data_IF_325625531892
#
_entry.id   IF_325625531892
#
_cell.length_a   1.000
_cell.length_b   1.000
_cell.length_c   1.000
_cell.angle_alpha   90.00
_cell.angle_beta   90.00
_cell.angle_gamma   90.00
#
_symmetry.space_group_name_H-M   'P 1'
#
loop_
_entity.id
_entity.type
_entity.pdbx_description
1 polymer ?
#
# COMPACT_ATOMS: atom_id res chain seq x y z
N UNK A 1 -10.54 -23.77 2.96
CA UNK A 1 -9.29 -22.64 3.85
C UNK A 1 -9.43 -21.11 4.03
N UNK A 2 -10.42 -20.48 4.98
CA UNK A 2 -10.56 -19.24 4.91
C UNK A 2 -9.39 -18.38 5.29
N UNK A 3 -8.74 -17.70 4.38
CA UNK A 3 -7.42 -17.14 4.69
C UNK A 3 -7.56 -15.52 4.95
N UNK A 4 -7.18 -14.40 5.89
CA UNK A 4 -7.82 -13.33 5.98
C UNK A 4 -7.30 -12.45 5.12
N UNK A 5 -5.72 -12.75 5.01
CA UNK A 5 -4.26 -12.18 4.29
C UNK A 5 -3.86 -13.52 3.10
N UNK A 6 -3.24 -12.65 2.16
CA UNK A 6 -2.22 -13.68 1.47
C UNK A 6 -1.19 -12.59 0.90
N UNK A 7 0.09 -14.14 0.76
CA UNK A 7 1.68 -13.14 0.12
C UNK A 7 1.37 -13.51 -1.28
N UNK A 8 1.41 -12.56 -1.69
CA UNK A 8 2.10 -12.34 -3.16
C UNK A 8 3.86 -11.59 -3.68
N UNK A 9 3.72 -12.13 -5.17
CA UNK A 9 4.57 -11.13 -5.24
C UNK A 9 4.81 -10.32 -6.55
N UNK A 10 4.69 -8.93 -6.43
CA UNK A 10 4.21 -8.02 -7.81
C UNK A 10 4.79 -8.15 -8.70
N UNK A 11 4.59 -8.61 -9.84
CA UNK A 11 4.35 -8.62 -11.31
C UNK A 11 4.50 -7.17 -11.77
N UNK A 12 3.95 -6.33 -11.88
CA UNK A 12 3.72 -4.82 -12.39
C UNK A 12 3.38 -4.20 -11.40
N UNK A 13 3.76 -3.12 -11.45
CA UNK A 13 3.36 -1.70 -11.11
C UNK A 13 2.82 -0.63 -11.65
N UNK A 14 1.72 -0.08 -11.44
CA UNK A 14 1.11 0.78 -12.55
C UNK A 14 -0.31 1.59 -11.88
N UNK A 15 -0.40 2.72 -12.71
CA UNK A 15 -1.51 3.42 -12.58
C UNK A 15 -2.45 3.60 -13.01
N UNK A 16 -3.84 3.55 -12.69
CA UNK A 16 -5.00 3.10 -13.35
C UNK A 16 -6.08 4.21 -13.22
N UNK A 17 -6.95 4.42 -14.75
CA UNK A 17 -8.19 5.67 -14.36
C UNK A 17 -9.04 4.50 -13.67
N UNK A 18 -9.92 5.86 -12.88
CA UNK A 18 -11.13 5.47 -12.59
C UNK A 18 -12.73 5.10 -13.61
N UNK A 19 -13.27 4.66 -13.08
CA UNK A 19 -14.92 4.59 -14.08
C UNK A 19 -15.46 6.49 -13.39
N UNK A 20 -15.95 6.90 -14.71
CA UNK A 20 -16.81 8.07 -15.02
C UNK A 20 -17.90 7.71 -13.54
N UNK A 21 -18.34 8.73 -12.85
CA UNK A 21 -17.61 10.19 -12.83
C UNK A 21 -16.64 10.76 -12.28
N UNK A 22 -15.45 9.82 -11.83
CA UNK A 22 -14.38 10.29 -10.80
C UNK A 22 -13.37 10.09 -11.38
N UNK A 23 -12.54 11.01 -11.62
CA UNK A 23 -11.13 11.25 -12.19
C UNK A 23 -9.91 11.49 -11.43
N UNK A 24 -9.09 10.63 -11.27
CA UNK A 24 -7.81 10.42 -10.58
C UNK A 24 -6.57 9.40 -11.29
N UNK A 25 -5.54 9.62 -11.03
CA UNK A 25 -4.57 8.36 -10.79
C UNK A 25 -4.36 7.63 -9.85
N UNK A 26 -5.61 5.92 -9.87
CA UNK A 26 -5.02 5.09 -8.91
C UNK A 26 -3.36 4.39 -8.96
N UNK A 27 -3.26 4.17 -7.68
CA UNK A 27 -1.74 3.43 -7.85
C UNK A 27 -2.26 1.72 -7.82
N UNK A 28 -1.92 1.21 -8.74
CA UNK A 28 -2.31 -0.86 -8.54
C UNK A 28 -1.12 -1.30 -8.54
N UNK A 29 -1.42 -2.65 -8.21
CA UNK A 29 -0.19 -3.57 -8.23
C UNK A 29 -1.03 -4.61 -9.46
N UNK A 30 -0.40 -5.44 -10.05
CA UNK A 30 -0.40 -7.03 -10.41
C UNK A 30 0.41 -7.83 -9.30
N UNK A 31 -0.30 -8.38 -8.85
CA UNK A 31 0.25 -9.41 -7.74
C UNK A 31 -0.12 -10.70 -8.02
N UNK A 32 1.17 -11.84 -8.22
CA UNK A 32 0.65 -13.40 -8.46
C UNK A 32 1.24 -13.73 -6.67
N UNK A 33 -0.42 -14.46 -6.27
CA UNK A 33 -0.42 -14.89 -5.50
C UNK A 33 0.12 -16.26 -4.64
N UNK A 34 0.63 -16.87 -3.93
CA UNK A 34 0.87 -18.18 -3.55
C UNK A 34 -0.12 -19.27 -3.95
N UNK A 35 -1.41 -18.35 -4.43
CA UNK A 35 -2.13 -19.73 -4.22
C UNK A 35 -2.20 -19.75 -5.90
N UNK A 36 -0.80 -19.21 -7.03
CA UNK A 36 -0.65 -19.20 -8.13
C UNK A 36 -1.78 -18.37 -9.27
N UNK A 37 -3.04 -17.65 -8.40
CA UNK A 37 -4.06 -16.72 -9.02
C UNK A 37 -3.42 -15.30 -8.79
N UNK A 38 -2.92 -14.88 -10.46
CA UNK A 38 -3.06 -13.32 -10.53
C UNK A 38 -4.25 -12.42 -10.04
N UNK A 39 -3.92 -11.26 -9.35
CA UNK A 39 -4.82 -10.50 -8.73
C UNK A 39 -4.71 -9.26 -8.54
N UNK A 40 -5.21 -8.28 -9.20
CA UNK A 40 -5.16 -6.35 -9.06
C UNK A 40 -5.57 -5.82 -7.66
N UNK A 41 -3.92 -5.21 -7.08
CA UNK A 41 -4.11 -5.04 -6.02
C UNK A 41 -4.34 -3.21 -5.90
N UNK A 42 -5.00 -2.45 -5.27
CA UNK A 42 -4.84 -1.26 -4.57
C UNK A 42 -3.87 -1.15 -3.05
N UNK A 43 -2.88 -0.36 -4.04
CA UNK A 43 -1.70 0.28 -3.14
C UNK A 43 -2.47 2.11 -2.28
N UNK A 44 -2.68 1.58 -1.05
CA UNK A 44 -2.85 2.60 -0.33
C UNK A 44 -2.50 3.95 0.44
N UNK A 45 -2.43 4.81 0.34
CA UNK A 45 -1.82 6.20 0.87
C UNK A 45 -1.13 6.64 -0.46
N UNK A 46 -0.31 7.71 0.29
CA UNK A 46 -0.05 8.87 -0.40
C UNK A 46 1.58 7.97 -0.71
N UNK A 47 2.40 7.97 -1.98
CA UNK A 47 3.32 7.48 -2.38
C UNK A 47 3.52 6.00 -1.84
N UNK A 48 4.35 5.14 -2.94
CA UNK A 48 5.07 3.94 -2.43
C UNK A 48 6.27 3.29 -2.50
N UNK A 49 6.87 2.40 -2.11
CA UNK A 49 8.16 1.93 -2.66
C UNK A 49 8.39 0.69 -3.30
N UNK A 50 6.95 0.28 -3.81
CA UNK A 50 7.05 -1.35 -4.80
C UNK A 50 7.27 -1.15 -6.07
N UNK A 51 8.04 -2.37 -6.36
CA UNK A 51 8.66 -2.31 -7.81
C UNK A 51 8.08 -3.91 -8.06
N UNK A 52 8.54 -4.17 -9.49
CA UNK A 52 8.59 -5.74 -9.95
C UNK A 52 9.37 -6.63 -8.67
N UNK A 53 8.63 -7.41 -8.76
CA UNK A 53 9.32 -8.30 -7.61
C UNK A 53 8.88 -8.38 -6.61
N UNK A 54 8.58 -7.23 -5.83
CA UNK A 54 8.56 -6.82 -4.61
C UNK A 54 7.68 -7.78 -3.67
N UNK A 55 7.42 -8.65 -2.72
CA UNK A 55 6.95 -9.09 -2.01
C UNK A 55 5.92 -8.31 -0.68
N UNK A 56 4.51 -8.92 -1.28
CA UNK A 56 3.78 -7.88 -1.00
C UNK A 56 2.54 -8.88 0.11
N UNK A 57 1.37 -8.58 0.74
CA UNK A 57 0.85 -8.83 2.24
C UNK A 57 -0.31 -8.35 1.24
N UNK A 58 -1.17 -8.83 0.98
CA UNK A 58 -2.63 -8.79 0.21
C UNK A 58 -4.09 -9.01 1.22
N UNK A 59 -4.69 -8.34 1.77
CA UNK A 59 -6.07 -8.06 2.25
C UNK A 59 -7.14 -7.92 1.05
N UNK A 60 -8.54 -8.24 1.91
CA UNK A 60 -9.57 -8.48 1.32
C UNK A 60 -9.96 -6.69 0.90
N UNK A 61 -10.15 -6.04 0.21
CA UNK A 61 -11.17 -5.26 -0.10
C UNK A 61 -11.29 -4.50 -1.48
N UNK A 62 -12.55 -4.33 -1.82
CA UNK A 62 -13.05 -3.63 -2.96
C UNK A 62 -12.80 -2.14 -3.45
N UNK A 63 -11.80 -1.50 -4.32
CA UNK A 63 -12.13 -0.21 -4.48
C UNK A 63 -13.12 0.00 -5.25
N UNK A 64 -14.32 0.96 -4.86
CA UNK A 64 -15.42 0.96 -5.53
C UNK A 64 -15.28 1.65 -7.14
N UNK A 65 -14.45 2.47 -7.26
CA UNK A 65 -13.89 3.28 -8.63
C UNK A 65 -13.23 2.65 -9.82
N UNK A 66 -12.88 1.54 -9.21
CA UNK A 66 -12.26 0.54 -10.12
C UNK A 66 -12.60 -0.83 -10.83
N UNK A 67 -12.36 -1.37 -12.19
CA UNK A 67 -12.86 -2.25 -12.05
C UNK A 67 -11.99 -3.51 -12.21
N UNK A 68 -12.52 -4.53 -11.79
CA UNK A 68 -11.31 -5.97 -11.16
C UNK A 68 -10.16 -5.40 -10.29
N UNK A 69 -10.35 -4.28 -9.58
CA UNK A 69 -9.30 -4.01 -8.33
C UNK A 69 -10.18 -4.69 -6.57
N UNK A 70 -10.26 -6.00 -6.42
CA UNK A 70 -10.80 -6.16 -5.26
C UNK A 70 -10.28 -6.60 -3.80
N UNK A 71 -9.06 -6.17 -4.40
CA UNK A 71 -8.03 -6.32 -3.19
C UNK A 71 -7.24 -5.03 -2.99
N UNK A 72 -6.63 -5.05 -1.52
CA UNK A 72 -5.43 -4.10 -1.18
C UNK A 72 -4.18 -4.56 -0.80
N UNK A 73 -3.51 -3.96 -0.74
CA UNK A 73 -2.45 -3.91 -0.06
C UNK A 73 -2.15 -3.77 0.93
N UNK A 74 -1.47 -4.66 1.97
CA UNK A 74 -1.36 -3.87 3.84
C UNK A 74 -0.29 -3.28 3.51
N UNK A 75 0.13 -1.63 4.28
CA UNK A 75 1.60 -1.17 4.26
C UNK A 75 1.96 -0.97 5.53
N UNK A 76 3.39 -0.88 5.82
CA UNK A 76 4.08 -1.63 6.85
C UNK A 76 4.06 -3.01 6.90
N UNK A 77 4.33 -4.00 6.15
CA UNK A 77 4.42 -5.45 6.36
C UNK A 77 5.01 -5.96 4.56
N UNK A 78 6.51 -6.55 5.08
CA UNK A 78 7.14 -7.55 4.08
C UNK A 78 7.56 -5.92 3.63
N UNK A 79 7.78 -6.31 2.23
CA UNK A 79 8.84 -4.93 1.21
C UNK A 79 7.80 -3.65 1.07
N UNK A 80 6.50 -3.29 1.50
CA UNK A 80 5.69 -2.22 1.27
C UNK A 80 6.29 -1.11 2.88
N UNK A 81 6.86 -0.33 2.59
CA UNK A 81 6.64 0.65 3.26
C UNK A 81 5.78 1.96 3.87
N UNK A 82 5.88 1.88 5.10
CA UNK A 82 4.42 3.11 5.24
C UNK A 82 4.63 4.20 4.88
N UNK A 83 3.52 4.96 5.03
CA UNK A 83 3.51 6.60 4.61
C UNK A 83 4.21 7.43 5.67
N UNK A 84 5.50 8.12 4.87
CA UNK A 84 6.03 8.98 5.58
C UNK A 84 5.08 9.77 5.94
N UNK A 85 5.47 10.53 7.30
CA UNK A 85 5.24 12.08 7.79
C UNK A 85 3.83 11.58 8.03
N UNK A 86 2.79 10.31 8.16
CA UNK A 86 1.95 10.44 8.38
C UNK A 86 1.12 10.52 9.85
N UNK A 87 0.79 11.64 10.35
CA UNK A 87 0.45 11.41 11.83
C UNK A 87 -0.96 11.46 12.32
N UNK A 88 -1.55 11.28 11.15
CA UNK A 88 -3.50 10.88 11.41
C UNK A 88 -3.16 9.42 10.82
N UNK A 89 -4.59 8.10 11.61
CA UNK A 89 -4.99 6.89 10.94
C UNK A 89 -3.47 5.91 10.73
N UNK A 90 -2.46 6.47 11.56
CA UNK A 90 -1.24 5.69 11.52
C UNK A 90 -0.99 4.18 11.22
N UNK A 91 -1.49 3.26 11.80
CA UNK A 91 -2.38 2.15 11.77
C UNK A 91 -2.39 1.24 10.76
N UNK A 92 -3.57 2.14 10.04
CA UNK A 92 -3.53 1.61 8.43
C UNK A 92 -2.85 1.96 7.05
N UNK A 93 -1.84 2.73 7.76
CA UNK A 93 -0.89 3.34 6.43
C UNK A 93 0.52 2.53 6.68
N UNK A 94 1.29 1.90 7.88
CA UNK A 94 2.73 1.18 8.30
C UNK A 94 2.93 2.21 8.82
N UNK A 95 2.50 3.39 9.40
CA UNK A 95 3.33 4.16 10.47
C UNK A 95 3.43 4.44 11.64
N UNK A 96 4.63 4.21 12.22
CA UNK A 96 5.26 4.12 13.74
C UNK A 96 4.43 5.34 14.18
N UNK A 97 4.64 5.52 15.58
CA UNK A 97 4.57 6.91 16.12
C UNK A 97 5.66 7.20 16.60
N UNK A 98 5.48 9.05 16.18
CA UNK A 98 7.02 9.24 16.50
C UNK A 98 7.41 9.26 17.85
N UNK A 99 8.69 9.04 18.18
CA UNK A 99 8.60 9.00 19.60
C UNK A 99 9.20 10.55 20.28
N UNK A 100 9.17 10.71 21.21
CA UNK A 100 9.34 12.18 21.57
C UNK A 100 10.46 12.67 21.97
N UNK A 101 11.47 11.76 21.74
CA UNK A 101 12.79 12.00 21.59
C UNK A 101 13.36 12.46 20.47
N UNK A 102 12.49 12.44 19.26
CA UNK A 102 12.73 12.52 18.10
C UNK A 102 12.95 13.60 17.38
N UNK A 103 11.71 14.18 18.03
CA UNK A 103 11.57 15.78 17.43
C UNK A 103 12.45 16.84 17.76
N UNK A 104 13.60 16.19 19.14
CA UNK A 104 14.54 16.89 19.60
C UNK A 104 15.72 17.11 18.09
N UNK A 105 16.17 15.84 17.41
CA UNK A 105 16.76 16.05 16.44
C UNK A 105 16.58 16.97 15.39
N UNK A 106 15.47 17.47 14.93
CA UNK A 106 15.13 18.05 13.87
C UNK A 106 15.13 19.77 14.24
N UNK A 107 15.22 19.98 15.74
CA UNK A 107 15.45 21.64 15.77
C UNK A 107 16.95 21.77 16.12
N UNK A 108 17.91 21.06 16.57
CA UNK A 108 19.47 21.22 16.63
C UNK A 108 20.05 21.39 15.10
N UNK A 109 19.87 20.92 14.01
CA UNK A 109 20.46 21.13 12.83
C UNK A 109 20.43 22.24 11.87
N UNK A 110 18.88 23.58 13.08
CA UNK A 110 19.25 24.75 12.41
C UNK A 110 20.03 25.56 13.16
N UNK A 111 21.14 25.56 14.05
CA UNK A 111 21.70 26.47 14.74
C UNK A 111 23.02 26.02 14.23
#
# INVERSE_FOLDING_TARGET
MECPQRRGVCTRVYTTTPKKPNSALRKVAKVRLTSKFEVISYIPGEGHNLQEHSIVLVRGGRVKDLPGVKYHIVRGALDTAGVNKRTVSRSKYGTKKAKATDKKATDNKKK
#
